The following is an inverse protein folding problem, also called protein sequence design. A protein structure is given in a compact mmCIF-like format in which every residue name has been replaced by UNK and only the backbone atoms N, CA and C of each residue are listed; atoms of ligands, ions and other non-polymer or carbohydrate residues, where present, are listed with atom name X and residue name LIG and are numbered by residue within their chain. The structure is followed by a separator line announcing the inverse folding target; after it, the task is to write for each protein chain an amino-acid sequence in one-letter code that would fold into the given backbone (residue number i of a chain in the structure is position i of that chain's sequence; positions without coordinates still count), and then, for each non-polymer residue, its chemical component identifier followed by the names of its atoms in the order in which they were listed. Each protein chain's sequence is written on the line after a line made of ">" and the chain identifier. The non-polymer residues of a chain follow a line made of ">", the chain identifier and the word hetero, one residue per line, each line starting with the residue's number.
data_IF_989092740726
#
_entry.id   IF_989092740726
#
_cell.length_a   1.000
_cell.length_b   1.000
_cell.length_c   1.000
_cell.angle_alpha   90.00
_cell.angle_beta   90.00
_cell.angle_gamma   90.00
#
_symmetry.space_group_name_H-M   'P 1'
#
loop_
_entity.id
_entity.type
_entity.pdbx_description
1 polymer ?
#
# COMPACT_ATOMS: atom_id res chain seq x y z
N UNK A 1 -21.52 -20.73 1.96
CA UNK A 1 -20.27 -20.72 2.63
C UNK A 1 -19.35 -20.00 2.71
N UNK A 2 -19.72 -19.06 4.14
CA UNK A 2 -18.70 -17.67 4.19
C UNK A 2 -17.35 -17.91 4.00
N UNK A 3 -16.61 -17.22 2.64
CA UNK A 3 -14.75 -17.26 2.97
C UNK A 3 -14.16 -16.53 4.03
N UNK A 4 -14.93 -15.78 4.58
CA UNK A 4 -14.56 -15.59 5.78
C UNK A 4 -14.43 -16.28 7.21
N UNK A 5 -14.98 -17.54 6.98
CA UNK A 5 -15.99 -18.45 8.09
C UNK A 5 -14.46 -19.26 7.79
N UNK A 6 -13.68 -20.28 6.71
CA UNK A 6 -13.35 -21.23 6.39
C UNK A 6 -11.88 -20.89 6.21
N UNK A 7 -11.20 -19.64 6.80
CA UNK A 7 -9.57 -19.69 6.57
C UNK A 7 -9.35 -18.68 7.20
N UNK A 8 -8.86 -19.11 8.48
CA UNK A 8 -8.86 -17.70 9.72
C UNK A 8 -7.64 -17.18 9.68
N UNK A 9 -6.05 -17.13 8.80
CA UNK A 9 -5.18 -17.13 7.78
C UNK A 9 -5.54 -15.74 6.85
N UNK A 10 -6.68 -15.76 6.43
CA UNK A 10 -7.07 -15.13 5.43
C UNK A 10 -7.75 -13.65 6.24
N UNK A 11 -7.92 -13.54 7.40
CA UNK A 11 -8.55 -12.81 7.99
C UNK A 11 -7.58 -11.64 8.25
N UNK A 12 -6.12 -11.74 8.29
CA UNK A 12 -4.89 -10.83 8.77
C UNK A 12 -4.69 -10.52 7.50
N UNK A 13 -5.26 -10.89 6.38
CA UNK A 13 -4.43 -10.42 5.04
C UNK A 13 -4.80 -8.90 4.78
N UNK A 14 -6.24 -8.06 5.89
CA UNK A 14 -6.73 -6.70 5.36
C UNK A 14 -5.61 -6.18 6.20
N UNK A 15 -5.76 -6.40 7.37
CA UNK A 15 -4.48 -5.71 8.85
C UNK A 15 -3.49 -5.66 7.87
N UNK A 16 -2.70 -6.76 7.62
CA UNK A 16 -1.33 -6.90 7.05
C UNK A 16 -1.26 -6.05 5.58
N UNK A 17 -2.43 -6.29 4.80
CA UNK A 17 -2.23 -5.34 3.76
C UNK A 17 -2.71 -3.54 4.10
N UNK A 18 -3.73 -3.25 5.35
CA UNK A 18 -2.97 -2.25 5.46
C UNK A 18 -1.48 -1.44 6.35
N UNK A 19 -0.92 -2.70 6.79
CA UNK A 19 0.24 -2.49 7.09
C UNK A 19 1.67 -2.40 6.35
N UNK A 20 1.21 -2.77 5.38
CA UNK A 20 2.26 -3.31 4.03
C UNK A 20 2.14 -2.17 2.81
N UNK A 21 1.14 -1.37 2.78
CA UNK A 21 0.41 -0.26 1.62
C UNK A 21 1.06 1.15 2.25
N UNK A 22 2.43 1.18 2.84
CA UNK A 22 2.82 2.51 3.28
C UNK A 22 4.39 2.12 2.38
N UNK A 23 4.34 1.47 1.56
CA UNK A 23 5.67 1.78 0.16
C UNK A 23 4.76 2.05 -0.89
N UNK A 24 4.59 3.69 -1.08
CA UNK A 24 4.50 4.26 -2.39
C UNK A 24 3.08 4.84 -2.45
N UNK A 25 3.90 6.53 -2.86
CA UNK A 25 3.37 8.12 -2.43
C UNK A 25 1.73 8.21 -3.25
N UNK A 26 2.03 10.04 -3.53
CA UNK A 26 1.86 10.80 -5.01
C UNK A 26 1.09 11.66 -4.67
N UNK A 27 0.57 13.30 -4.68
CA UNK A 27 -0.44 14.12 -3.89
C UNK A 27 -1.27 14.87 -4.91
N UNK A 28 -2.50 15.45 -3.87
CA UNK A 28 -3.38 16.56 -4.11
C UNK A 28 -4.42 16.95 -3.26
N UNK A 29 -4.24 18.58 -2.61
CA UNK A 29 -5.04 19.07 -1.48
C UNK A 29 -6.93 19.90 -2.17
N UNK A 30 -7.11 19.63 -0.67
CA UNK A 30 -8.57 20.05 -0.51
C UNK A 30 -9.11 20.88 0.94
N UNK A 31 -9.36 21.90 0.46
CA UNK A 31 -9.46 23.09 1.70
C UNK A 31 -10.55 22.59 2.46
N UNK A 32 -9.90 23.12 3.95
CA UNK A 32 -10.59 22.89 5.54
C UNK A 32 -12.09 23.87 5.26
N UNK A 33 -13.10 23.16 5.48
CA UNK A 33 -14.58 24.07 5.64
C UNK A 33 -14.15 23.76 7.10
N UNK A 34 -14.19 24.75 8.06
CA UNK A 34 -14.68 24.30 9.54
C UNK A 34 -16.47 24.02 9.61
N UNK A 35 -16.78 23.05 9.37
CA UNK A 35 -18.37 22.65 9.68
C UNK A 35 -18.25 21.95 10.71
N UNK A 36 -19.63 21.83 11.71
CA UNK A 36 -19.49 21.18 13.13
C UNK A 36 -19.07 20.14 13.00
N UNK A 37 -18.52 19.45 13.73
CA UNK A 37 -18.55 18.45 14.29
C UNK A 37 -19.20 17.73 14.28
N UNK A 38 -19.53 16.30 13.62
CA UNK A 38 -20.37 15.43 13.72
C UNK A 38 -20.40 14.56 15.40
N UNK A 39 -21.21 15.10 16.14
CA UNK A 39 -21.34 14.68 17.50
C UNK A 39 -21.76 13.12 17.29
N UNK A 40 -20.64 11.97 16.47
CA UNK A 40 -20.80 10.55 17.00
C UNK A 40 -20.08 10.14 18.46
N UNK A 41 -21.04 8.70 18.75
CA UNK A 41 -20.96 8.05 19.95
C UNK A 41 -19.02 8.16 20.25
N UNK A 42 -18.28 8.00 21.47
CA UNK A 42 -16.96 7.76 21.47
C UNK A 42 -16.69 6.05 21.07
N UNK A 43 -16.10 5.94 20.62
CA UNK A 43 -15.01 4.16 19.69
C UNK A 43 -14.12 4.62 20.28
N UNK A 44 -13.52 3.58 20.92
CA UNK A 44 -12.49 2.95 21.20
C UNK A 44 -11.46 1.94 19.67
N UNK A 45 -9.90 2.10 19.69
CA UNK A 45 -9.00 1.47 18.85
C UNK A 45 -9.90 -0.25 18.34
N UNK A 46 -10.04 -0.56 19.44
CA UNK A 46 -10.63 -1.99 19.64
C UNK A 46 -11.79 -2.41 18.89
N UNK A 47 -12.71 -1.95 19.73
CA UNK A 47 -14.10 -1.19 18.83
C UNK A 47 -14.17 -1.01 17.52
N UNK A 48 -13.20 -0.11 17.16
CA UNK A 48 -13.65 0.17 15.18
C UNK A 48 -12.53 -0.97 14.90
N UNK A 49 -11.79 -1.67 15.35
CA UNK A 49 -11.05 -2.72 14.46
C UNK A 49 -11.72 -4.36 13.93
N UNK A 50 -12.78 -3.86 15.72
CA UNK A 50 -13.54 -4.87 15.52
C UNK A 50 -14.98 -4.94 14.27
N UNK A 51 -15.44 -3.39 14.14
CA UNK A 51 -16.30 -3.19 13.45
C UNK A 51 -16.02 -3.31 11.95
N UNK A 52 -14.76 -3.18 11.72
CA UNK A 52 -14.25 -3.11 10.84
C UNK A 52 -14.55 -4.91 9.85
N UNK A 53 -13.83 -5.62 11.20
CA UNK A 53 -13.67 -7.16 11.17
C UNK A 53 -15.53 -7.62 10.76
N UNK A 54 -16.18 -6.88 11.02
CA UNK A 54 -17.78 -7.40 11.21
C UNK A 54 -18.43 -6.58 10.01
N UNK A 55 -17.45 -6.04 9.24
CA UNK A 55 -18.84 -5.37 8.45
C UNK A 55 -19.28 -5.91 7.03
N UNK A 56 -19.87 -5.81 6.69
CA UNK A 56 -20.74 -6.68 5.83
C UNK A 56 -21.82 -5.49 5.07
N UNK A 57 -21.13 -5.64 3.70
CA UNK A 57 -22.00 -4.93 2.48
C UNK A 57 -21.95 -5.52 1.57
N UNK A 58 -23.34 -5.31 0.71
CA UNK A 58 -23.48 -6.34 -0.01
C UNK A 58 -23.18 -5.87 -1.44
N UNK A 59 -23.22 -4.81 -1.70
CA UNK A 59 -22.17 -4.03 -2.79
C UNK A 59 -21.91 -3.03 -2.62
N UNK A 60 -20.56 -1.99 -2.91
CA UNK A 60 -20.36 -0.87 -3.38
C UNK A 60 -19.88 0.29 -4.28
N UNK A 61 -20.10 0.97 -5.32
CA UNK A 61 -18.93 1.40 -6.05
C UNK A 61 -18.43 2.78 -5.42
N UNK A 62 -17.28 3.05 -6.07
CA UNK A 62 -16.49 4.53 -5.19
C UNK A 62 -15.22 4.68 -6.23
N UNK A 63 -14.98 5.83 -6.20
CA UNK A 63 -13.80 6.87 -6.39
C UNK A 63 -13.01 7.10 -5.72
N UNK A 64 -11.63 6.30 -5.65
CA UNK A 64 -10.80 6.13 -4.99
C UNK A 64 -9.50 7.34 -5.37
N UNK A 65 -8.97 8.27 -4.65
CA UNK A 65 -7.84 9.12 -5.19
C UNK A 65 -7.05 8.99 -4.06
N UNK A 66 -5.73 9.44 -4.51
CA UNK A 66 -4.70 8.62 -3.83
C UNK A 66 -3.50 10.27 -3.95
N UNK A 67 -3.04 10.56 -3.29
CA UNK A 67 -2.59 12.02 -3.03
C UNK A 67 -1.42 12.49 -1.94
N UNK A 68 0.06 12.28 -2.17
CA UNK A 68 0.52 12.48 -1.94
C UNK A 68 1.84 13.32 -2.39
N UNK A 69 1.56 14.68 -1.38
CA UNK A 69 3.00 15.82 -1.21
C UNK A 69 4.07 14.91 -1.04
N UNK A 70 5.02 14.86 -1.66
CA UNK A 70 6.58 14.00 -0.95
C UNK A 70 7.54 15.14 -0.49
N UNK A 71 7.45 16.59 -0.79
CA UNK A 71 8.59 17.44 -1.03
C UNK A 71 9.69 17.79 -1.66
N UNK A 72 9.57 16.45 -2.53
CA UNK A 72 10.42 15.45 -3.36
C UNK A 72 11.17 16.93 -4.27
N UNK A 73 12.24 16.90 -4.25
CA UNK A 73 13.35 17.81 -5.29
C UNK A 73 13.08 17.31 -6.87
N UNK A 74 12.67 18.25 -7.71
CA UNK A 74 12.39 18.24 -8.73
C UNK A 74 13.57 17.49 -9.71
N UNK A 75 13.47 16.57 -10.08
CA UNK A 75 14.94 15.60 -11.13
C UNK A 75 14.84 15.24 -12.67
N UNK A 76 15.69 16.34 -13.33
CA UNK A 76 14.87 16.26 -14.78
C UNK A 76 14.86 14.74 -15.21
N UNK A 77 13.96 14.48 -16.23
CA UNK A 77 13.85 12.91 -16.46
C UNK A 77 12.99 12.43 -16.08
N UNK A 78 12.30 12.58 -14.46
CA UNK A 78 11.37 11.64 -13.28
C UNK A 78 10.39 12.17 -14.29
N UNK A 79 10.30 13.29 -14.41
CA UNK A 79 8.57 13.86 -15.08
C UNK A 79 8.06 13.43 -15.81
N UNK A 80 9.20 13.30 -17.62
CA UNK A 80 9.06 13.35 -18.89
C UNK A 80 8.52 11.64 -19.21
N UNK A 81 7.65 11.66 -19.55
CA UNK A 81 6.68 10.40 -19.30
C UNK A 81 7.00 9.33 -20.52
N UNK A 82 8.02 8.50 -20.28
CA UNK A 82 8.08 7.66 -21.22
C UNK A 82 8.79 6.19 -21.00
N UNK A 83 7.56 5.24 -20.29
CA UNK A 83 7.90 4.12 -19.87
C UNK A 83 8.75 3.56 -18.91
N UNK A 84 9.79 4.67 -17.87
CA UNK A 84 10.65 3.55 -17.44
C UNK A 84 10.74 3.93 -16.10
N UNK A 85 9.64 4.61 -15.43
CA UNK A 85 9.38 4.86 -13.71
C UNK A 85 8.36 4.56 -13.62
N UNK A 86 7.80 2.78 -14.14
CA UNK A 86 6.28 3.35 -13.55
C UNK A 86 5.82 2.63 -11.83
N UNK A 87 6.57 2.48 -11.40
CA UNK A 87 6.23 1.90 -10.15
C UNK A 87 6.66 3.53 -9.25
N UNK A 88 7.39 4.35 -9.12
CA UNK A 88 7.78 5.18 -8.65
C UNK A 88 6.76 6.64 -9.07
N UNK A 89 5.94 6.75 -10.37
CA UNK A 89 5.08 7.56 -10.88
C UNK A 89 3.43 7.15 -10.30
N UNK A 90 3.68 5.50 -9.37
CA UNK A 90 2.40 5.24 -8.19
C UNK A 90 2.71 6.02 -7.19
N UNK A 91 4.11 6.41 -7.04
CA UNK A 91 4.55 7.27 -5.47
C UNK A 91 4.69 8.54 -5.69
N UNK A 92 4.38 8.96 -6.76
CA UNK A 92 4.82 10.75 -6.80
C UNK A 92 3.28 10.81 -7.91
N UNK A 93 2.48 12.01 -7.36
CA UNK A 93 1.16 12.73 -8.48
C UNK A 93 -0.18 11.96 -8.19
N UNK A 94 -0.92 12.50 -8.40
CA UNK A 94 -2.14 12.14 -8.55
C UNK A 94 -2.45 10.44 -9.23
N UNK A 95 -3.22 9.70 -8.81
CA UNK A 95 -3.90 8.52 -9.18
C UNK A 95 -4.83 8.66 -8.88
N UNK A 96 -6.32 7.98 -9.70
CA UNK A 96 -7.37 7.82 -9.47
C UNK A 96 -7.91 6.16 -9.90
N UNK A 97 -8.39 5.42 -9.14
CA UNK A 97 -9.11 4.35 -9.12
C UNK A 97 -10.55 4.60 -8.94
N UNK A 98 -11.43 3.44 -10.05
CA UNK A 98 -12.67 3.40 -9.71
C UNK A 98 -12.76 1.62 -8.99
N UNK A 99 -13.49 1.57 -8.25
CA UNK A 99 -13.59 0.27 -7.94
C UNK A 99 -15.56 -0.03 -7.61
N UNK A 100 -15.90 -1.24 -8.25
CA UNK A 100 -16.96 -1.59 -8.23
C UNK A 100 -17.07 -3.16 -7.13
N UNK A 101 -17.66 -3.57 -6.68
CA UNK A 101 -17.87 -4.45 -5.77
C UNK A 101 -19.12 -4.98 -5.32
N UNK A 102 -19.44 -6.59 -5.00
CA UNK A 102 -20.64 -6.87 -5.43
C UNK A 102 -20.52 -8.62 -4.62
N UNK A 103 -20.50 -8.71 -3.58
CA UNK A 103 -20.53 -10.06 -2.48
C UNK A 103 -18.75 -10.12 -2.41
N UNK A 104 -18.86 -11.80 -2.50
CA UNK A 104 -17.73 -12.43 -2.36
C UNK A 104 -17.05 -12.84 -3.85
N UNK A 105 -17.55 -12.77 -4.30
CA UNK A 105 -17.01 -13.09 -6.20
C UNK A 105 -16.97 -12.16 -7.23
N UNK A 106 -17.85 -10.55 -6.90
CA UNK A 106 -17.52 -9.97 -8.02
C UNK A 106 -16.65 -8.54 -7.10
N UNK A 107 -15.96 -8.47 -8.11
CA UNK A 107 -14.85 -7.31 -7.75
C UNK A 107 -14.64 -6.38 -9.01
N UNK A 108 -14.43 -5.17 -9.51
CA UNK A 108 -14.04 -4.66 -10.26
C UNK A 108 -13.12 -3.51 -9.76
N UNK A 109 -11.86 -3.33 -10.18
CA UNK A 109 -10.79 -2.36 -10.25
C UNK A 109 -10.45 -1.63 -11.54
N UNK A 110 -10.36 -0.51 -11.73
CA UNK A 110 -9.79 0.71 -13.01
C UNK A 110 -9.17 1.85 -12.74
N UNK A 111 -7.80 1.32 -12.56
CA UNK A 111 -6.73 2.47 -12.53
C UNK A 111 -6.70 3.28 -13.65
N UNK A 112 -7.16 4.37 -13.35
CA UNK A 112 -6.96 5.43 -14.43
C UNK A 112 -5.82 6.23 -14.36
N UNK A 113 -4.88 6.58 -15.37
CA UNK A 113 -3.62 7.02 -15.24
C UNK A 113 -3.46 8.23 -16.58
N UNK A 114 -3.12 9.41 -16.87
CA UNK A 114 -3.11 10.32 -17.72
C UNK A 114 -2.53 9.48 -19.05
N UNK A 115 -2.31 8.15 -19.06
CA UNK A 115 -1.73 7.78 -20.85
C UNK A 115 -2.44 6.48 -20.85
N UNK A 116 -3.59 6.18 -20.06
CA UNK A 116 -4.11 4.91 -19.99
C UNK A 116 -5.24 4.34 -18.78
N UNK A 117 -5.58 3.39 -18.71
CA UNK A 117 -6.68 2.51 -17.87
C UNK A 117 -6.00 1.32 -17.69
N UNK A 118 -6.15 0.22 -17.15
CA UNK A 118 -5.58 -0.54 -16.52
C UNK A 118 -6.91 -1.43 -15.93
N UNK A 119 -7.99 -2.15 -15.89
CA UNK A 119 -9.05 -3.21 -15.38
C UNK A 119 -8.61 -4.87 -14.78
N UNK A 120 -8.88 -4.60 -13.60
CA UNK A 120 -9.06 -5.89 -12.88
C UNK A 120 -10.23 -6.20 -12.92
N UNK A 121 -11.18 -7.52 -13.65
CA UNK A 121 -12.58 -7.65 -13.42
C UNK A 121 -12.39 -9.10 -12.88
N UNK A 122 -13.42 -9.32 -11.55
CA UNK A 122 -13.62 -10.49 -11.52
C UNK A 122 -15.07 -10.62 -10.91
N UNK A 123 -15.44 -12.19 -11.88
CA UNK A 123 -16.32 -12.14 -12.01
C UNK A 123 -16.60 -13.86 -11.72
N UNK A 124 -17.26 -14.29 -10.42
CA UNK A 124 -17.23 -15.56 -10.37
C UNK A 124 -15.92 -16.06 -9.90
N UNK A 125 -15.56 -16.98 -10.68
CA UNK A 125 -14.13 -17.70 -10.85
C UNK A 125 -13.34 -16.99 -11.92
N UNK A 126 -13.78 -16.18 -12.85
CA UNK A 126 -13.61 -15.33 -14.11
C UNK A 126 -13.20 -14.15 -13.69
N UNK A 127 -11.26 -14.23 -14.09
CA UNK A 127 -10.56 -13.23 -14.05
C UNK A 127 -10.25 -12.37 -15.14
N UNK A 128 -10.59 -11.40 -15.04
CA UNK A 128 -9.60 -10.62 -16.43
C UNK A 128 -8.77 -8.91 -15.93
N UNK A 129 -7.60 -9.29 -16.67
CA UNK A 129 -6.68 -8.05 -16.61
C UNK A 129 -6.73 -7.21 -18.17
N UNK A 130 -7.47 -6.00 -18.35
CA UNK A 130 -7.09 -5.12 -19.60
C UNK A 130 -6.23 -4.03 -19.34
N UNK A 131 -5.54 -3.86 -20.62
CA UNK A 131 -4.58 -2.88 -20.39
C UNK A 131 -4.83 -2.26 -21.47
N UNK A 132 -5.62 -0.70 -21.42
CA UNK A 132 -5.90 0.51 -22.40
C UNK A 132 -4.83 0.26 -23.99
N UNK A 133 -3.72 0.65 -22.82
CA UNK A 133 -2.56 0.84 -24.05
C UNK A 133 -2.02 0.01 -24.91
N UNK A 134 -1.84 -1.15 -24.75
CA UNK A 134 -1.38 -2.05 -25.22
C UNK A 134 -3.11 -2.70 -26.20
N UNK A 135 -4.21 -2.31 -25.64
CA UNK A 135 -5.45 -3.02 -26.61
C UNK A 135 -5.06 -4.87 -26.01
N UNK A 136 -4.49 -4.87 -24.68
CA UNK A 136 -4.30 -6.43 -24.36
C UNK A 136 -5.20 -6.70 -23.39
N UNK A 137 -6.15 -7.58 -23.47
CA UNK A 137 -6.84 -8.67 -22.53
C UNK A 137 -5.98 -9.89 -22.04
N UNK A 138 -6.04 -10.30 -21.18
CA UNK A 138 -5.61 -11.63 -20.01
C UNK A 138 -7.01 -12.12 -19.78
N UNK A 139 -7.58 -13.23 -19.39
CA UNK A 139 -8.42 -14.04 -19.38
C UNK A 139 -7.72 -14.76 -18.45
N UNK A 140 -8.02 -15.42 -17.16
CA UNK A 140 -7.69 -16.73 -16.37
C UNK A 140 -8.85 -17.20 -15.63
N UNK A 141 -9.24 -18.42 -15.27
CA UNK A 141 -10.05 -18.83 -14.67
C UNK A 141 -9.54 -19.26 -13.03
N UNK A 142 -9.83 -18.90 -12.07
CA UNK A 142 -9.48 -19.23 -10.72
C UNK A 142 -9.76 -20.65 -10.29
N UNK A 143 -8.58 -21.31 -10.20
CA UNK A 143 -8.85 -22.79 -9.77
C UNK A 143 -10.58 -22.46 -8.87
N UNK A 144 -11.08 -23.95 -8.83
CA UNK A 144 -12.16 -23.95 -7.89
C UNK A 144 -12.00 -24.28 -6.27
N UNK A 145 -12.04 -23.80 -5.68
CA UNK A 145 -11.79 -24.10 -4.32
C UNK A 145 -11.93 -25.30 -3.82
N UNK A 146 -10.23 -25.83 -3.74
CA UNK A 146 -10.31 -27.56 -3.59
C UNK A 146 -10.11 -26.76 -1.50
N UNK A 147 -10.97 -27.88 -1.05
CA UNK A 147 -11.20 -28.05 0.53
C UNK A 147 -9.86 -27.66 0.82
N UNK A 148 -9.48 -26.98 1.82
CA UNK A 148 -8.23 -26.34 2.02
C UNK A 148 -7.24 -27.38 2.07
N UNK A 149 -6.03 -27.65 1.04
CA UNK A 149 -4.97 -28.68 1.17
C UNK A 149 -4.12 -28.14 2.40
N UNK A 150 -4.31 -29.37 3.48
CA UNK A 150 -3.19 -28.77 4.59
C UNK A 150 -2.45 -27.90 4.36
N UNK A 151 -3.01 -25.84 4.80
CA UNK A 151 -2.45 -24.82 5.28
C UNK A 151 -1.71 -25.55 6.42
N UNK A 152 -0.26 -25.22 5.89
CA UNK A 152 1.02 -25.65 6.66
C UNK A 152 0.58 -25.36 8.00
N UNK A 153 0.65 -26.03 8.79
CA UNK A 153 0.39 -25.84 10.50
C UNK A 153 1.11 -24.33 10.76
N UNK A 154 0.28 -23.65 10.73
CA UNK A 154 0.35 -22.20 11.66
C UNK A 154 0.58 -23.02 13.18
N UNK A 155 1.45 -22.34 13.89
CA UNK A 155 1.32 -22.50 15.75
C UNK A 155 -0.24 -22.26 15.92
N UNK A 156 -0.92 -23.82 16.65
CA UNK A 156 -2.01 -23.35 17.12
C UNK A 156 -2.72 -22.44 18.46
N UNK A 157 -1.26 -22.38 18.70
CA UNK A 157 -1.48 -21.40 20.32
C UNK A 157 -1.16 -19.44 19.21
N UNK A 158 -1.42 -19.27 18.65
CA UNK A 158 -1.64 -17.92 18.71
C UNK A 158 -2.44 -17.43 17.37
N UNK A 159 -3.73 -18.11 17.15
CA UNK A 159 -4.70 -17.59 16.51
C UNK A 159 -5.86 -17.23 17.60
N UNK A 160 -6.48 -15.85 17.37
CA UNK A 160 -7.01 -15.70 18.53
C UNK A 160 -8.61 -15.87 17.78
N UNK A 161 -9.50 -16.26 18.78
CA UNK A 161 -10.08 -17.01 18.71
C UNK A 161 -11.56 -16.24 18.50
N UNK A 162 -11.91 -15.10 18.89
CA UNK A 162 -12.72 -14.08 17.99
C UNK A 162 -12.28 -12.59 17.42
N UNK A 163 -13.04 -12.24 17.10
CA UNK A 163 -12.93 -10.59 16.51
C UNK A 163 -11.97 -10.03 17.50
N UNK A 164 -12.84 -9.75 18.85
CA UNK A 164 -12.09 -8.64 20.05
C UNK A 164 -10.68 -9.03 20.01
N UNK A 165 -10.25 -10.58 20.33
CA UNK A 165 -9.15 -11.20 20.66
C UNK A 165 -8.30 -10.66 19.78
N UNK A 166 -8.27 -10.43 18.55
CA UNK A 166 -7.81 -10.23 17.01
C UNK A 166 -7.15 -8.53 17.25
N UNK A 167 -7.99 -8.09 17.24
CA UNK A 167 -7.96 -6.74 18.15
C UNK A 167 -7.31 -6.34 18.93
N UNK A 168 -7.37 -6.57 20.01
CA UNK A 168 -6.35 -6.47 20.84
C UNK A 168 -5.38 -6.63 20.76
N UNK A 169 -4.68 -8.04 20.42
CA UNK A 169 -3.35 -8.70 19.92
C UNK A 169 -2.85 -7.99 19.06
N UNK A 170 -3.36 -7.37 17.85
CA UNK A 170 -2.92 -6.56 16.71
C UNK A 170 -2.21 -5.17 17.32
N UNK A 171 -3.28 -4.18 18.22
CA UNK A 171 -3.00 -3.54 19.45
C UNK A 171 -1.88 -3.62 19.79
N UNK A 172 -1.76 -4.46 20.75
CA UNK A 172 -0.86 -4.87 21.82
C UNK A 172 0.68 -4.88 21.11
N UNK A 173 0.25 -5.83 19.58
CA UNK A 173 1.84 -5.78 18.84
C UNK A 173 2.53 -4.60 18.59
N UNK A 174 1.46 -3.68 18.01
CA UNK A 174 2.01 -2.24 17.57
C UNK A 174 2.26 -1.67 18.95
N UNK A 175 1.94 -1.88 19.98
CA UNK A 175 1.88 -0.84 21.06
C UNK A 175 3.31 -0.61 21.37
N UNK A 176 4.71 -1.48 21.54
CA UNK A 176 5.67 -0.75 22.21
C UNK A 176 6.30 0.46 21.03
N UNK A 177 5.64 0.74 19.78
CA UNK A 177 5.96 1.52 18.81
C UNK A 177 5.55 2.87 19.03
N UNK A 178 4.11 2.34 19.02
CA UNK A 178 2.81 3.15 18.75
C UNK A 178 1.96 3.48 19.47
N UNK A 179 1.44 4.92 19.34
CA UNK A 179 0.59 5.05 19.87
C UNK A 179 -0.88 5.24 19.13
N UNK A 180 -1.74 4.35 19.87
CA UNK A 180 -2.93 4.26 18.83
C UNK A 180 -4.10 5.01 19.69
N UNK A 181 -4.77 6.11 19.07
CA UNK A 181 -5.63 6.62 19.74
C UNK A 181 -7.22 6.61 18.47
N UNK A 182 -8.63 6.89 19.35
CA UNK A 182 -9.35 7.50 18.02
C UNK A 182 -9.76 8.93 18.37
N UNK A 183 -10.07 9.76 17.06
CA UNK A 183 -10.60 11.15 17.21
C UNK A 183 -11.78 11.17 16.68
N UNK A 184 -12.78 12.09 17.05
CA UNK A 184 -14.24 12.70 16.92
C UNK A 184 -14.28 12.66 15.25
N UNK A 185 -15.68 12.81 14.73
CA UNK A 185 -16.16 12.29 13.58
C UNK A 185 -15.26 13.43 12.36
N UNK A 186 -15.00 12.61 11.61
CA UNK A 186 -14.46 13.36 9.98
C UNK A 186 -15.37 13.23 8.98
N UNK A 187 -15.22 13.75 8.06
CA UNK A 187 -16.22 13.30 7.06
C UNK A 187 -15.38 13.02 5.58
N UNK A 188 -15.75 12.13 5.01
CA UNK A 188 -14.78 11.47 3.52
C UNK A 188 -15.74 11.08 2.53
N UNK A 189 -15.51 10.90 1.51
CA UNK A 189 -17.12 11.20 0.28
C UNK A 189 -18.69 11.91 0.99
N UNK A 190 -18.54 12.68 1.80
CA UNK A 190 -19.05 12.98 2.26
C UNK A 190 -20.02 12.57 3.32
N UNK A 191 -19.57 11.37 3.93
CA UNK A 191 -20.24 10.13 4.95
C UNK A 191 -19.55 10.28 6.46
N UNK A 192 -20.10 10.52 7.46
CA UNK A 192 -19.61 10.71 8.68
C UNK A 192 -18.49 9.38 8.78
N UNK A 193 -17.44 10.04 9.81
CA UNK A 193 -16.28 8.79 9.98
C UNK A 193 -15.62 8.88 11.03
N UNK A 194 -15.07 7.50 12.32
CA UNK A 194 -14.23 7.86 12.83
C UNK A 194 -13.34 7.65 12.06
N UNK A 195 -12.09 8.46 13.00
CA UNK A 195 -10.04 8.21 12.75
C UNK A 195 -9.75 7.29 13.23
N UNK A 196 -8.92 6.46 13.28
CA UNK A 196 -8.55 5.62 13.92
C UNK A 196 -6.50 6.41 14.05
N UNK A 197 -6.19 6.71 14.74
CA UNK A 197 -4.93 7.61 14.88
C UNK A 197 -3.77 6.53 15.57
N UNK A 198 -2.47 6.40 14.83
CA UNK A 198 -1.52 5.70 14.68
C UNK A 198 -0.54 6.39 14.99
N UNK A 199 0.18 6.79 15.86
CA UNK A 199 1.72 8.41 15.87
C UNK A 199 2.50 7.39 16.33
N UNK A 200 3.87 7.32 15.80
CA UNK A 200 5.09 6.87 16.73
C UNK A 200 5.59 7.20 17.80
N UNK A 201 5.99 6.43 18.76
CA UNK A 201 6.17 7.21 20.07
C UNK A 201 7.86 7.47 20.15
N UNK A 202 8.56 6.96 18.78
CA UNK A 202 10.10 7.30 18.65
C UNK A 202 10.24 8.73 17.83
N UNK A 203 10.21 9.74 18.57
CA UNK A 203 10.58 11.27 18.07
C UNK A 203 10.94 11.65 16.60
N UNK A 204 12.69 10.47 16.33
CA UNK A 204 13.29 10.42 15.14
C UNK A 204 12.46 9.76 14.28
N UNK A 205 11.07 9.40 13.84
CA UNK A 205 10.50 9.55 12.46
C UNK A 205 9.88 10.82 12.31
N UNK A 206 10.21 10.50 10.80
CA UNK A 206 9.65 11.87 9.81
C UNK A 206 8.36 11.27 9.93
N UNK A 207 7.45 10.43 10.09
CA UNK A 207 5.75 10.26 10.24
C UNK A 207 5.80 10.90 11.63
N UNK A 208 4.49 11.88 11.69
CA UNK A 208 4.15 12.05 12.42
C UNK A 208 2.59 11.61 13.03
N UNK A 209 2.16 10.85 12.24
CA UNK A 209 0.50 9.99 12.53
C UNK A 209 0.15 9.75 11.23
N UNK A 210 -0.30 8.39 11.00
CA UNK A 210 -1.22 7.89 10.22
C UNK A 210 -2.57 8.18 10.84
N UNK A 211 -3.77 8.19 9.81
CA UNK A 211 -5.22 8.47 10.20
C UNK A 211 -5.68 7.49 9.22
N UNK A 212 -6.60 6.79 9.53
CA UNK A 212 -7.12 5.77 9.05
C UNK A 212 -8.79 5.73 9.34
N UNK A 213 -9.76 6.68 8.46
CA UNK A 213 -11.04 6.19 8.08
C UNK A 213 -12.03 5.70 8.11
N UNK A 214 -13.10 5.45 8.92
CA UNK A 214 -14.10 4.34 8.92
C UNK A 214 -15.35 4.95 8.95
N UNK A 215 -16.28 4.52 7.98
CA UNK A 215 -17.11 5.26 7.98
C UNK A 215 -18.27 4.55 9.44
N UNK A 216 -18.90 5.71 9.24
CA UNK A 216 -20.01 5.46 10.86
C UNK A 216 -20.83 4.29 10.87
N UNK A 217 -21.71 4.12 9.60
CA UNK A 217 -22.68 3.27 9.58
C UNK A 217 -22.06 1.80 9.12
N UNK A 218 -21.65 1.39 7.84
CA UNK A 218 -21.30 0.57 7.41
C UNK A 218 -19.83 -0.37 7.60
N UNK A 219 -18.81 0.89 8.31
CA UNK A 219 -17.58 0.11 9.29
C UNK A 219 -16.35 -0.15 8.06
N UNK A 220 -17.23 -0.11 6.58
CA UNK A 220 -16.16 0.45 5.58
C UNK A 220 -14.95 1.49 5.81
N UNK A 221 -13.44 1.03 5.39
CA UNK A 221 -12.36 2.08 5.21
C UNK A 221 -12.69 2.55 4.56
N UNK A 222 -12.91 4.48 4.75
CA UNK A 222 -13.16 5.46 3.70
C UNK A 222 -11.91 5.92 3.00
N UNK A 223 -10.78 6.14 3.79
CA UNK A 223 -9.06 6.43 3.57
C UNK A 223 -8.41 6.22 4.45
N UNK A 224 -7.02 6.27 4.02
CA UNK A 224 -5.62 7.00 4.59
C UNK A 224 -4.97 7.61 4.49
N UNK A 225 -4.50 8.70 5.77
CA UNK A 225 -3.59 9.53 5.86
C UNK A 225 -2.57 10.01 6.03
N UNK A 226 -1.47 9.77 5.77
CA UNK A 226 -0.19 9.82 6.29
C UNK A 226 0.71 11.25 6.48
N UNK A 227 0.82 11.84 7.57
CA UNK A 227 1.11 13.12 8.02
C UNK A 227 2.70 12.70 8.60
N UNK A 228 3.36 13.65 7.73
CA UNK A 228 4.73 14.44 8.25
C UNK A 228 5.01 14.89 9.67
N UNK A 229 5.81 14.09 10.50
CA UNK A 229 6.13 14.88 11.47
C UNK A 229 5.92 16.49 11.65
N UNK A 230 5.12 17.48 12.72
CA UNK A 230 5.00 18.69 12.91
C UNK A 230 3.78 18.85 11.65
N UNK A 231 3.31 18.88 10.37
CA UNK A 231 2.73 18.65 9.50
C UNK A 231 1.35 18.56 9.71
N UNK A 232 0.55 20.31 9.36
CA UNK A 232 -0.99 19.90 9.41
C UNK A 232 -1.75 19.39 8.21
N UNK A 233 -1.10 19.51 6.69
CA UNK A 233 -1.70 18.65 5.97
C UNK A 233 -0.91 17.39 5.61
N UNK A 234 -1.81 16.12 4.91
CA UNK A 234 -0.79 15.20 5.09
C UNK A 234 -0.04 15.28 4.03
N UNK A 235 1.06 14.33 3.99
CA UNK A 235 1.87 14.25 2.95
C UNK A 235 1.61 12.78 2.15
N UNK A 236 0.87 12.02 2.63
CA UNK A 236 0.27 10.78 1.71
C UNK A 236 -1.65 11.34 2.17
N UNK A 237 -2.21 10.79 0.93
CA UNK A 237 -3.67 10.54 1.55
C UNK A 237 -4.11 9.88 0.24
N UNK A 238 -5.10 8.49 0.71
CA UNK A 238 -5.49 7.47 -0.29
C UNK A 238 -7.38 7.41 0.13
N UNK A 239 -7.82 8.25 -0.41
CA UNK A 239 -9.02 8.01 -0.25
C UNK A 239 -10.72 7.74 -0.90
N UNK A 240 -11.28 7.68 -0.85
CA UNK A 240 -13.02 7.94 -1.21
C UNK A 240 -13.01 9.12 -1.68
N UNK A 241 -13.03 9.84 -3.07
CA UNK A 241 -14.09 10.63 -3.25
C UNK A 241 -15.19 11.06 -3.15
N UNK A 242 -15.50 9.81 -3.52
CA UNK A 242 -17.18 9.67 -3.62
C UNK A 242 -17.16 8.05 -3.54
N UNK A 243 -18.27 7.34 -2.60
CA UNK A 243 -18.75 5.95 -2.11
C UNK A 243 -20.24 6.00 -2.86
N UNK A 244 -21.02 4.91 -2.90
CA UNK A 244 -22.31 4.60 -2.83
C UNK A 244 -21.92 2.91 -2.55
N UNK A 245 -22.92 2.67 -1.63
CA UNK A 245 -23.26 1.68 -1.29
C UNK A 245 -24.35 0.78 -1.46
N UNK A 246 -25.12 1.40 -2.84
CA UNK A 246 -25.83 0.58 -3.41
C UNK A 246 -25.21 -0.61 -4.42
N UNK A 247 -25.65 -1.33 -4.46
CA UNK A 247 -25.10 -2.87 -4.94
C UNK A 247 -25.04 -2.92 -6.73
N UNK A 248 -23.66 -2.73 -7.16
CA UNK A 248 -23.26 -2.41 -8.62
C UNK A 248 -24.01 -3.55 -9.41
N UNK A 249 -25.07 -2.75 -10.79
CA UNK A 249 -25.27 -3.41 -11.85
C UNK A 249 -24.12 -4.51 -12.34
N UNK A 250 -25.18 -6.30 -12.27
CA UNK A 250 -24.18 -6.78 -12.90
C UNK A 250 -23.15 -6.76 -13.86
N UNK A 251 -24.13 -6.27 -15.36
CA UNK A 251 -23.68 -5.41 -16.38
C UNK A 251 -21.55 -5.15 -15.83
N UNK A 252 -21.10 -4.34 -14.94
CA UNK A 252 -20.39 -3.96 -14.42
C UNK A 252 -18.94 -4.62 -14.05
N UNK A 253 -19.49 -6.27 -14.24
CA UNK A 253 -18.74 -7.21 -13.57
C UNK A 253 -18.43 -7.79 -15.03
N UNK A 254 -19.07 -7.41 -16.19
CA UNK A 254 -19.10 -8.32 -17.55
C UNK A 254 -17.69 -7.59 -18.29
N UNK A 255 -16.75 -8.41 -18.79
CA UNK A 255 -15.62 -7.69 -19.29
C UNK A 255 -16.16 -7.89 -21.05
N UNK A 256 -16.34 -6.77 -21.91
CA UNK A 256 -16.66 -6.67 -22.91
C UNK A 256 -15.45 -6.21 -23.80
N UNK A 257 -14.87 -6.71 -24.36
CA UNK A 257 -13.58 -6.71 -24.84
C UNK A 257 -13.62 -5.43 -25.95
N UNK A 258 -12.76 -3.95 -25.58
CA UNK A 258 -12.83 -3.15 -26.86
C UNK A 258 -12.86 -3.25 -27.96
N UNK A 259 -13.08 -2.74 -29.01
CA UNK A 259 -12.69 -2.88 -30.49
C UNK A 259 -11.48 -2.96 -30.29
N UNK A 260 -10.19 -4.16 -31.71
CA UNK A 260 -9.02 -4.00 -31.47
C UNK A 260 -8.40 -4.71 -30.39
N UNK A 261 -8.99 -5.63 -28.88
CA UNK A 261 -8.59 -5.51 -28.12
C UNK A 261 -7.95 -7.34 -28.64
N UNK A 262 -6.67 -7.53 -28.35
CA UNK A 262 -6.41 -8.76 -28.08
C UNK A 262 -6.58 -9.76 -26.95
N UNK A 263 -7.24 -10.53 -27.18
CA UNK A 263 -7.88 -11.28 -25.95
C UNK A 263 -6.51 -12.90 -25.95
N UNK A 264 -6.01 -12.43 -24.78
CA UNK A 264 -4.70 -13.85 -24.43
C UNK A 264 -5.22 -14.36 -22.95
N UNK A 265 -5.89 -16.01 -23.41
CA UNK A 265 -6.21 -17.02 -22.39
C UNK A 265 -5.24 -17.39 -21.80
N UNK A 266 -4.82 -17.35 -20.37
CA UNK A 266 -3.73 -17.96 -19.30
C UNK A 266 -4.31 -18.88 -18.72
N UNK A 267 -3.48 -20.05 -18.38
CA UNK A 267 -4.12 -20.87 -17.52
C UNK A 267 -3.52 -20.45 -16.00
N UNK A 268 -4.25 -20.57 -14.87
CA UNK A 268 -4.15 -20.03 -13.89
C UNK A 268 -3.52 -21.47 -12.61
N UNK A 269 -3.25 -22.39 -13.77
CA UNK A 269 -2.48 -23.01 -12.76
C UNK A 269 -0.98 -23.48 -13.23
N UNK A 270 -1.21 -23.09 -14.71
CA UNK A 270 0.55 -22.57 -15.52
C UNK A 270 1.23 -20.90 -14.53
N UNK A 271 0.07 -20.09 -14.39
CA UNK A 271 0.62 -19.13 -13.76
C UNK A 271 0.83 -19.30 -12.01
N UNK A 272 -0.13 -20.02 -11.04
CA UNK A 272 0.47 -20.09 -10.40
C UNK A 272 1.95 -21.13 -9.71
N UNK A 273 1.99 -21.85 -11.22
CA UNK A 273 3.27 -22.95 -11.34
C UNK A 273 4.61 -21.86 -11.64
N UNK A 274 4.25 -20.55 -12.33
CA UNK A 274 5.07 -19.69 -12.50
C UNK A 274 5.82 -18.87 -11.78
N UNK A 275 4.52 -18.41 -10.80
CA UNK A 275 4.37 -18.01 -9.44
C UNK A 275 5.23 -18.64 -8.50
N UNK A 276 4.78 -19.92 -8.24
CA UNK A 276 5.62 -20.85 -7.14
C UNK A 276 7.35 -20.64 -7.66
N UNK A 277 7.48 -21.20 -8.79
CA UNK A 277 8.88 -20.81 -9.33
C UNK A 277 9.58 -19.90 -8.94
N UNK A 278 8.44 -18.77 -9.33
CA UNK A 278 8.81 -17.16 -9.47
C UNK A 278 9.36 -17.17 -7.82
N UNK A 279 8.31 -17.62 -6.57
CA UNK A 279 8.40 -17.58 -5.46
C UNK A 279 9.88 -18.48 -4.81
N UNK A 280 9.65 -19.23 -5.40
CA UNK A 280 11.14 -20.07 -4.97
C UNK A 280 12.51 -19.42 -5.43
N UNK A 281 12.44 -19.33 -6.76
CA UNK A 281 13.61 -18.64 -7.39
C UNK A 281 13.95 -17.22 -6.33
N UNK A 282 12.75 -15.99 -5.73
CA UNK A 282 12.73 -15.11 -4.68
C UNK A 282 13.32 -15.74 -3.46
N UNK A 283 12.93 -16.74 -3.06
CA UNK A 283 13.56 -17.41 -1.92
C UNK A 283 14.96 -17.79 -1.97
N UNK A 284 15.35 -18.14 -2.54
CA UNK A 284 16.41 -18.41 -3.49
C UNK A 284 17.65 -17.40 -3.45
N UNK A 285 16.83 -16.44 -4.28
CA UNK A 285 17.49 -14.95 -4.27
C UNK A 285 17.72 -14.43 -3.01
N UNK A 286 16.93 -14.02 -2.12
CA UNK A 286 16.62 -13.92 -1.10
C UNK A 286 18.09 -14.65 0.09
N UNK A 287 17.76 -16.08 0.08
CA UNK A 287 18.82 -16.75 0.17
C UNK A 287 20.33 -16.26 0.30
N UNK A 288 20.52 -16.05 -1.16
CA UNK A 288 21.55 -15.81 -1.70
C UNK A 288 22.16 -14.12 -1.16
N UNK A 289 21.05 -13.30 -1.15
CA UNK A 289 21.05 -11.74 -0.91
C UNK A 289 21.68 -12.38 0.65
N UNK A 290 21.23 -12.55 1.45
CA UNK A 290 21.07 -13.13 2.92
C UNK A 290 22.09 -13.51 3.13
N UNK A 291 22.82 -14.39 2.03
CA UNK A 291 24.40 -14.87 2.20
C UNK A 291 25.51 -13.88 2.04
N UNK A 292 25.25 -13.09 0.94
CA UNK A 292 26.43 -12.47 0.05
C UNK A 292 26.34 -10.95 0.45
N UNK A 293 25.41 -10.80 1.41
CA UNK A 293 25.43 -9.30 1.57
C UNK A 293 23.85 -8.39 1.52
N UNK A 294 22.78 -8.85 1.66
CA UNK A 294 21.81 -8.73 1.55
C UNK A 294 21.11 -7.39 2.47
N UNK A 295 19.85 -6.81 1.95
CA UNK A 295 19.38 -5.80 2.61
C UNK A 295 18.98 -6.16 4.24
N UNK A 296 19.83 -5.00 5.10
CA UNK A 296 20.09 -5.51 6.59
C UNK A 296 18.91 -4.35 7.17
N UNK A 297 18.23 -4.74 7.98
CA UNK A 297 17.66 -4.07 9.09
C UNK A 297 18.41 -3.72 10.15
N UNK A 298 18.55 -2.04 10.28
CA UNK A 298 18.74 -1.41 11.52
C UNK A 298 17.67 -1.15 12.00
N UNK A 299 17.84 -1.04 12.92
CA UNK A 299 16.79 -0.23 14.25
C UNK A 299 15.36 -1.30 14.40
N UNK A 300 14.11 -0.45 14.96
CA UNK A 300 13.34 -0.88 14.95
C UNK A 300 11.96 0.02 15.14
N UNK A 301 10.46 -0.90 14.09
CA UNK A 301 9.48 0.29 14.33
C UNK A 301 9.54 1.29 13.42
N UNK A 302 9.11 2.09 13.54
CA UNK A 302 9.20 3.48 12.90
C UNK A 302 10.79 4.32 12.31
N UNK A 303 11.48 3.68 13.03
CA UNK A 303 12.55 4.49 12.96
C UNK A 303 13.54 3.26 12.33
N UNK A 304 12.82 2.20 11.84
CA UNK A 304 14.09 1.06 11.09
C UNK A 304 14.38 1.52 9.59
N UNK A 305 15.60 1.29 9.58
CA UNK A 305 16.14 1.80 8.17
C UNK A 305 17.32 0.10 7.26
N UNK A 306 16.81 0.63 6.16
CA UNK A 306 17.04 -0.64 5.36
C UNK A 306 18.24 -0.22 4.37
N UNK A 307 19.32 -0.93 5.03
CA UNK A 307 20.35 -0.52 3.77
C UNK A 307 20.98 -1.84 3.04
N UNK A 308 21.48 -1.82 2.18
CA UNK A 308 21.31 -3.04 0.94
C UNK A 308 22.20 -2.25 -0.21
N UNK A 309 23.06 -3.20 -0.80
CA UNK A 309 23.70 -2.55 -1.89
C UNK A 309 22.87 -2.67 -3.88
N UNK A 310 23.50 -1.54 -4.07
CA UNK A 310 22.58 -1.50 -5.40
C UNK A 310 23.52 -2.91 -6.04
N UNK A 311 22.73 -3.74 -7.34
CA UNK A 311 23.07 -4.69 -7.56
C UNK A 311 23.48 -3.89 -8.99
N UNK A 312 24.82 -4.54 -9.47
CA UNK A 312 24.88 -4.50 -10.63
C UNK A 312 23.96 -4.28 -11.90
N UNK A 313 23.48 -3.19 -12.04
CA UNK A 313 22.37 -3.48 -13.51
C UNK A 313 22.79 -2.44 -14.44
N UNK A 314 22.39 -3.40 -15.22
CA UNK A 314 23.16 -3.23 -16.84
C UNK A 314 21.56 -2.70 -17.42
N UNK A 315 21.85 -1.26 -18.79
CA UNK A 315 20.41 -0.74 -19.30
C UNK A 315 19.60 0.78 -19.31
N UNK A 316 19.32 0.85 -20.21
CA UNK A 316 18.98 2.62 -20.08
C UNK A 316 18.44 2.57 -18.73
N UNK A 317 17.46 1.82 -18.21
CA UNK A 317 16.58 2.43 -16.58
C UNK A 317 17.57 2.40 -15.65
N UNK A 318 18.76 1.82 -15.66
CA UNK A 318 19.99 1.90 -14.46
C UNK A 318 20.49 3.25 -14.93
N UNK A 319 20.70 3.45 -16.11
CA UNK A 319 20.93 4.75 -16.44
C UNK A 319 20.81 5.94 -16.00
N UNK A 320 19.57 6.16 -16.45
CA UNK A 320 18.35 6.81 -15.76
C UNK A 320 18.28 6.95 -14.52
N UNK A 321 18.49 6.13 -13.12
CA UNK A 321 18.62 5.88 -12.32
C UNK A 321 19.74 6.55 -11.79
N UNK A 322 20.86 5.95 -12.29
CA UNK A 322 22.26 6.34 -11.79
C UNK A 322 22.77 8.15 -12.13
N UNK A 323 22.00 8.73 -13.68
CA UNK A 323 21.92 9.81 -13.33
C UNK A 323 20.99 10.78 -12.17
N UNK A 324 19.82 10.22 -12.51
CA UNK A 324 19.18 10.84 -11.20
C UNK A 324 19.78 10.84 -9.80
N UNK A 325 20.33 9.83 -9.54
CA UNK A 325 21.33 9.98 -8.18
C UNK A 325 22.66 10.85 -8.33
N UNK A 326 22.76 11.34 -9.45
CA UNK A 326 23.91 12.00 -9.28
C UNK A 326 23.58 13.13 -9.31
N UNK A 327 22.90 13.96 -9.98
CA UNK A 327 21.67 15.36 -9.37
C UNK A 327 21.55 15.31 -7.69
N UNK A 328 21.35 14.53 -6.96
CA UNK A 328 20.92 14.72 -5.83
C UNK A 328 22.49 15.45 -5.11
N UNK A 329 22.15 16.08 -3.83
CA UNK A 329 23.25 16.63 -3.27
C UNK A 329 23.44 15.54 -2.09
N UNK A 330 25.59 16.49 -2.65
CA UNK A 330 26.43 15.53 -2.55
C UNK A 330 26.80 16.00 -1.11
N UNK A 331 26.83 14.83 -0.03
CA UNK A 331 26.81 14.86 1.41
C UNK A 331 27.97 14.02 2.04
N UNK A 332 28.72 14.06 3.14
CA UNK A 332 29.69 13.17 3.35
C UNK A 332 30.06 13.49 4.67
N UNK A 333 30.61 12.24 5.37
CA UNK A 333 30.62 12.38 6.68
C UNK A 333 31.70 11.55 7.19
N UNK A 334 32.32 10.82 8.44
CA UNK A 334 32.70 9.50 8.82
C UNK A 334 32.25 8.37 7.94
N UNK A 335 31.04 8.34 7.79
CA UNK A 335 30.99 6.90 7.24
C UNK A 335 31.80 7.15 5.67
N UNK A 336 31.91 8.30 4.93
CA UNK A 336 32.24 8.52 3.46
C UNK A 336 31.54 9.56 3.06
N UNK A 337 31.22 9.19 1.54
CA UNK A 337 30.79 10.38 0.61
C UNK A 337 29.74 9.95 0.19
N UNK A 338 28.43 10.54 -0.51
CA UNK A 338 27.38 9.73 -1.20
C UNK A 338 26.39 11.16 -1.69
N UNK A 339 25.39 10.61 -1.83
CA UNK A 339 23.91 11.54 -2.70
C UNK A 339 22.92 11.35 -1.64
N UNK A 340 22.30 12.21 -0.97
CA UNK A 340 20.89 12.46 -0.37
C UNK A 340 19.33 12.60 -1.25
N UNK A 341 18.72 12.09 -1.19
CA UNK A 341 17.26 12.47 -1.61
C UNK A 341 16.62 12.22 -0.10
N UNK A 342 15.48 13.84 0.25
CA UNK A 342 15.34 13.95 1.21
C UNK A 342 13.81 13.83 0.97
N UNK A 343 12.79 13.56 1.80
CA UNK A 343 11.09 13.97 1.56
C UNK A 343 10.65 14.28 2.89
N UNK A 344 9.57 14.52 2.88
CA UNK A 344 8.38 14.89 3.88
C UNK A 344 8.47 13.81 5.05
N UNK A 345 8.59 12.13 4.72
CA UNK A 345 8.09 10.98 4.72
C UNK A 345 9.44 9.97 5.40
N UNK A 346 10.35 10.13 4.62
CA UNK A 346 11.60 9.56 4.26
C UNK A 346 12.42 10.29 4.04
N UNK A 347 13.78 9.64 4.23
CA UNK A 347 15.02 9.86 3.41
C UNK A 347 16.01 8.45 2.91
N UNK A 348 16.64 8.88 1.76
CA UNK A 348 17.22 7.84 1.28
C UNK A 348 18.76 8.05 0.87
N UNK A 349 19.86 7.79 1.51
CA UNK A 349 21.44 8.04 1.35
C UNK A 349 22.13 7.00 0.24
N UNK A 350 22.36 7.36 -0.54
CA UNK A 350 23.08 6.72 -1.60
C UNK A 350 24.74 6.74 -1.36
N UNK A 351 25.43 6.00 -1.19
CA UNK A 351 26.68 5.87 -0.69
C UNK A 351 27.91 5.63 -2.25
N UNK A 352 28.82 6.31 -1.98
CA UNK A 352 29.81 6.17 -3.27
C UNK A 352 30.45 4.48 -3.53
N UNK A 353 30.11 3.85 -1.95
CA UNK A 353 30.77 2.92 -2.10
C UNK A 353 29.49 1.82 -2.37
N UNK A 354 28.46 2.14 -3.11
CA UNK A 354 27.82 1.65 -3.51
C UNK A 354 26.33 1.02 -3.01
N UNK A 355 26.18 1.15 -1.26
CA UNK A 355 25.38 1.21 -0.31
C UNK A 355 24.12 2.10 -0.37
N UNK A 356 22.66 1.59 -0.26
CA UNK A 356 21.47 2.38 -0.14
C UNK A 356 21.03 2.37 1.36
N UNK A 357 21.02 3.15 2.13
CA UNK A 357 19.73 3.44 2.98
C UNK A 357 18.52 4.25 2.94
N UNK A 358 17.14 4.02 3.35
CA UNK A 358 16.18 4.24 3.87
C UNK A 358 15.29 4.22 4.79
N UNK A 359 15.04 4.96 5.18
CA UNK A 359 13.93 5.08 6.54
C UNK A 359 13.52 6.10 6.40
N UNK A 360 12.31 6.07 7.52
CA UNK A 360 11.24 6.90 7.50
C UNK A 360 12.21 8.03 8.64
N UNK A 361 13.11 8.35 8.74
CA UNK A 361 14.03 8.96 9.61
C UNK A 361 15.11 10.39 9.06
N UNK A 362 15.33 11.11 9.64
CA UNK A 362 16.23 12.34 9.97
C UNK A 362 17.25 11.74 8.88
N UNK A 363 18.30 12.44 7.67
CA UNK A 363 19.23 12.04 7.37
C UNK A 363 20.60 11.66 8.38
N UNK A 364 20.54 12.11 9.29
CA UNK A 364 21.28 11.77 10.18
C UNK A 364 21.46 10.69 10.88
N UNK A 365 20.22 9.71 11.10
CA UNK A 365 19.90 8.23 11.58
C UNK A 365 20.43 7.78 10.47
N UNK A 366 20.50 8.09 9.19
CA UNK A 366 20.68 7.10 7.76
C UNK A 366 22.79 7.35 8.40
N UNK A 367 23.28 8.47 8.45
CA UNK A 367 24.36 8.80 8.85
C UNK A 367 25.08 7.71 9.78
N UNK A 368 24.50 7.50 10.71
CA UNK A 368 24.42 6.61 12.03
C UNK A 368 24.69 5.51 11.51
N UNK A 369 23.89 5.08 10.73
CA UNK A 369 23.33 3.35 9.98
C UNK A 369 24.53 3.45 9.28
N UNK A 370 25.18 3.83 8.24
CA UNK A 370 25.83 4.21 7.59
C UNK A 370 27.51 3.88 8.12
N UNK A 371 27.64 3.98 9.31
CA UNK A 371 29.10 3.92 9.89
C UNK A 371 29.03 2.24 10.54
N UNK A 372 27.76 1.22 10.23
CA UNK A 372 27.64 0.19 10.56
C UNK A 372 28.11 -0.93 9.62
#
# INVERSE_FOLDING_TARGET
>A
MNVFRSKPAMRWLVPTAAAVAVIGGGAAAGTIVASAEPSLPERSAAQLLVDVQNAKVDGFSGTIVQTADLGLPELPGMTSGQDGASLLNLVAGSNSARVWYSGEDKARLALLSKLGETDVIRNGRDVWLWRSQSKEATHFTLPAEEKARDSAKLPREAVPSTPQEAADQALAAIDPTTVVTTTGAAKVAGRDAYELVLSPRDKASLIGQVRISIDAQTHVPLGVNVYAKDANAPALRVEFQQISFAVPDAQQFAFNPPPGTTVKQSDAQKLEAQHREQAKQAQEAEKQITSGGGPTVIGKGWTTVVAATMPESSGTEAAAIQQAVKTLPKVSGTWGSGRLLTSSLFSVLVTDDGRVLAGAVAPETLYQAATK
#
